data_IF_038503720834
#
_entry.id   IF_038503720834
#
_cell.length_a   1.000
_cell.length_b   1.000
_cell.length_c   1.000
_cell.angle_alpha   90.00
_cell.angle_beta   90.00
_cell.angle_gamma   90.00
#
_symmetry.space_group_name_H-M   'P 1'
#
loop_
_entity.id
_entity.type
_entity.pdbx_description
1 polymer ?
#
# COMPACT_ATOMS: atom_id res chain seq x y z
N UNK A 1 19.97 -22.63 8.47
CA UNK A 1 20.97 -22.19 8.23
C UNK A 1 20.80 -20.89 7.15
N UNK A 2 20.86 -19.44 7.91
CA UNK A 2 20.72 -18.23 6.59
C UNK A 2 21.52 -18.46 5.73
N UNK A 3 21.20 -18.41 4.46
CA UNK A 3 22.27 -18.30 3.22
C UNK A 3 23.15 -17.50 4.12
N UNK A 4 24.41 -17.38 3.91
CA UNK A 4 25.17 -16.50 4.15
C UNK A 4 24.88 -15.10 3.19
N UNK A 5 25.52 -13.98 3.86
CA UNK A 5 25.36 -12.65 3.20
C UNK A 5 25.94 -13.15 1.34
N UNK A 6 27.52 -14.06 1.21
CA UNK A 6 27.36 -14.27 -0.58
C UNK A 6 26.81 -15.28 -0.66
N UNK A 7 25.56 -16.11 -0.42
CA UNK A 7 24.81 -17.26 -0.84
C UNK A 7 24.20 -16.56 -2.34
N UNK A 8 23.84 -15.42 -2.25
CA UNK A 8 23.19 -14.94 -3.30
C UNK A 8 23.74 -14.40 -4.42
N UNK A 9 23.69 -15.01 -5.36
CA UNK A 9 24.37 -14.74 -6.83
C UNK A 9 24.41 -13.46 -7.27
N UNK A 10 23.30 -12.33 -6.80
CA UNK A 10 23.59 -11.29 -6.90
C UNK A 10 24.64 -10.59 -6.61
N UNK A 11 24.58 -10.63 -5.03
CA UNK A 11 25.26 -9.63 -4.08
C UNK A 11 26.86 -10.38 -4.49
N UNK A 12 27.07 -11.64 -4.49
CA UNK A 12 28.20 -12.17 -5.58
C UNK A 12 28.74 -10.50 -6.63
N UNK A 13 27.62 -10.63 -7.67
CA UNK A 13 28.05 -10.11 -9.06
C UNK A 13 28.70 -8.27 -8.35
N UNK A 14 27.83 -7.66 -7.61
CA UNK A 14 28.24 -6.55 -7.38
C UNK A 14 29.15 -6.68 -6.30
N UNK A 15 29.79 -7.28 -5.02
CA UNK A 15 31.22 -6.69 -4.38
C UNK A 15 31.76 -7.69 -5.18
N UNK A 16 31.79 -9.00 -5.26
CA UNK A 16 32.92 -9.50 -6.19
C UNK A 16 33.79 -9.45 -7.44
N UNK A 17 32.73 -8.99 -7.97
CA UNK A 17 32.97 -8.97 -9.75
C UNK A 17 33.18 -7.60 -9.86
N UNK A 18 32.23 -6.76 -10.02
CA UNK A 18 32.01 -5.05 -10.31
C UNK A 18 32.97 -4.43 -9.19
N UNK A 19 32.61 -4.41 -8.37
CA UNK A 19 33.73 -3.08 -7.04
C UNK A 19 35.39 -3.96 -7.49
N UNK A 20 35.51 -5.08 -7.09
CA UNK A 20 37.51 -5.17 -7.81
C UNK A 20 37.65 -4.93 -9.13
N UNK A 21 36.52 -5.42 -10.34
CA UNK A 21 36.67 -4.77 -11.58
C UNK A 21 37.16 -3.35 -11.68
N UNK A 22 36.25 -2.60 -10.81
CA UNK A 22 36.60 -0.79 -10.77
C UNK A 22 37.72 -0.57 -10.56
N UNK A 23 38.07 -0.96 -9.14
CA UNK A 23 39.14 -1.10 -8.88
C UNK A 23 40.77 -1.71 -9.46
N UNK A 24 40.41 -2.20 -10.44
CA UNK A 24 41.37 -2.68 -11.28
C UNK A 24 41.88 -1.73 -12.16
N UNK A 25 40.83 -1.34 -12.71
CA UNK A 25 40.97 -0.51 -13.80
C UNK A 25 41.64 0.89 -13.06
N UNK A 26 40.92 1.00 -12.39
CA UNK A 26 41.67 2.79 -11.81
C UNK A 26 43.04 2.49 -11.25
N UNK A 27 43.55 1.58 -10.79
CA UNK A 27 44.83 1.42 -9.78
C UNK A 27 45.95 0.84 -10.91
N UNK A 28 45.19 -0.29 -11.98
CA UNK A 28 46.51 -0.89 -13.55
C UNK A 28 46.20 -0.57 -14.25
N UNK A 29 44.88 -0.30 -14.99
CA UNK A 29 44.80 -0.42 -16.37
C UNK A 29 44.97 1.70 -16.45
N UNK A 30 44.28 2.28 -15.91
CA UNK A 30 44.42 3.96 -16.08
C UNK A 30 46.06 4.13 -16.16
N UNK A 31 47.26 3.40 -15.58
CA UNK A 31 48.28 4.32 -15.44
C UNK A 31 48.74 3.42 -16.85
N UNK A 32 48.43 2.95 -17.73
CA UNK A 32 48.97 1.93 -19.06
C UNK A 32 48.03 2.49 -20.44
N UNK A 33 46.71 2.50 -20.12
CA UNK A 33 45.73 3.41 -21.32
C UNK A 33 44.85 3.69 -20.44
N UNK A 34 43.84 5.40 -20.47
CA UNK A 34 43.04 5.75 -19.65
C UNK A 34 41.87 5.34 -20.62
N UNK A 35 41.55 5.22 -21.91
CA UNK A 35 40.68 4.88 -22.95
C UNK A 35 39.83 3.38 -22.54
N UNK A 36 41.39 2.63 -22.32
CA UNK A 36 40.32 1.41 -22.00
C UNK A 36 40.60 1.04 -20.36
N UNK A 37 40.82 1.63 -19.66
CA UNK A 37 40.43 2.55 -18.41
C UNK A 37 38.60 2.65 -18.07
N UNK A 38 38.47 3.49 -18.73
CA UNK A 38 37.42 4.29 -18.88
C UNK A 38 36.43 3.39 -19.45
N UNK A 39 36.53 2.12 -20.25
CA UNK A 39 35.51 1.51 -21.00
C UNK A 39 35.70 0.35 -19.87
N UNK A 40 36.78 -0.08 -19.14
CA UNK A 40 36.58 -1.10 -17.98
C UNK A 40 35.76 -0.99 -17.42
N UNK A 41 35.70 0.56 -16.38
CA UNK A 41 34.96 0.99 -15.25
C UNK A 41 33.61 1.23 -15.94
N UNK A 42 33.52 1.77 -17.23
CA UNK A 42 32.39 1.90 -17.52
C UNK A 42 31.29 0.68 -17.38
N UNK A 43 32.19 -0.69 -17.60
CA UNK A 43 31.21 -2.44 -17.49
C UNK A 43 30.79 -2.29 -16.06
N UNK A 44 32.22 -2.19 -15.23
CA UNK A 44 31.90 -2.05 -13.75
C UNK A 44 30.93 -1.58 -13.31
N UNK A 45 30.66 -0.17 -13.74
CA UNK A 45 29.56 0.93 -13.09
C UNK A 45 27.96 -0.01 -13.92
N UNK A 46 28.27 0.03 -14.96
CA UNK A 46 26.88 -0.98 -15.48
C UNK A 46 26.50 -2.19 -14.95
N UNK A 47 27.59 -3.52 -14.51
CA UNK A 47 27.28 -4.36 -13.31
C UNK A 47 26.81 -4.05 -12.36
N UNK A 48 27.06 -3.08 -11.76
CA UNK A 48 27.00 -2.59 -9.88
C UNK A 48 25.57 -2.00 -10.42
N UNK A 49 25.32 -1.20 -11.02
CA UNK A 49 23.99 -0.72 -11.10
C UNK A 49 22.68 -1.68 -11.63
N UNK A 50 23.03 -2.72 -12.35
CA UNK A 50 22.02 -4.21 -12.82
C UNK A 50 22.02 -4.55 -11.56
N UNK A 51 23.08 -4.88 -10.88
CA UNK A 51 22.64 -5.94 -9.81
C UNK A 51 21.56 -4.62 -8.37
N UNK A 52 22.28 -3.78 -8.25
CA UNK A 52 21.20 -2.84 -7.51
C UNK A 52 20.05 -2.91 -7.86
N UNK A 53 19.83 -2.85 -8.95
CA UNK A 53 18.33 -2.51 -10.07
C UNK A 53 17.71 -3.98 -9.14
N UNK A 54 18.33 -4.99 -9.84
CA UNK A 54 17.78 -6.10 -9.34
C UNK A 54 17.77 -6.87 -8.38
N UNK A 55 18.46 -5.99 -6.76
CA UNK A 55 18.02 -5.77 -5.76
C UNK A 55 16.38 -5.26 -5.12
N UNK A 56 16.43 -4.34 -5.79
CA UNK A 56 15.29 -3.08 -5.32
C UNK A 56 13.94 -4.52 -6.01
N UNK A 57 14.10 -5.05 -7.23
CA UNK A 57 12.84 -5.98 -7.28
C UNK A 57 12.34 -6.49 -6.17
N UNK A 58 13.30 -7.38 -5.51
CA UNK A 58 13.26 -8.88 -5.16
C UNK A 58 12.80 -8.31 -3.58
N UNK A 59 13.24 -7.22 -3.18
CA UNK A 59 12.58 -6.74 -1.65
C UNK A 59 10.62 -6.95 -1.53
N UNK A 60 10.50 -7.11 -2.51
CA UNK A 60 8.64 -7.06 -2.89
C UNK A 60 8.54 -8.78 -2.62
N UNK A 61 9.25 -9.71 -2.52
CA UNK A 61 8.76 -11.45 -2.71
C UNK A 61 9.38 -12.23 -1.94
N UNK A 62 9.79 -12.03 -0.73
CA UNK A 62 10.63 -13.15 -0.28
C UNK A 62 10.31 -13.38 1.26
N UNK A 63 9.01 -13.76 2.19
CA UNK A 63 9.33 -14.08 3.08
C UNK A 63 9.20 -15.27 2.99
N UNK A 64 10.75 -16.18 3.24
CA UNK A 64 11.38 -17.74 4.10
C UNK A 64 10.33 -18.22 4.68
N UNK A 65 9.96 -19.31 4.11
CA UNK A 65 9.06 -19.95 5.14
C UNK A 65 10.14 -20.70 6.12
N UNK A 66 9.90 -20.48 7.54
CA UNK A 66 10.90 -21.63 8.42
C UNK A 66 10.44 -22.39 9.08
N UNK A 67 10.03 -23.64 8.84
CA UNK A 67 9.67 -24.45 9.52
C UNK A 67 9.88 -24.09 11.89
N UNK A 68 9.38 -24.75 12.67
CA UNK A 68 9.77 -24.50 13.72
C UNK A 68 10.61 -25.98 14.60
N UNK A 69 11.39 -25.24 15.05
CA UNK A 69 12.41 -26.29 15.73
C UNK A 69 12.01 -26.17 17.36
N UNK A 70 11.68 -27.16 18.40
CA UNK A 70 11.14 -26.91 19.40
C UNK A 70 11.18 -26.17 20.72
N UNK A 71 10.43 -25.40 21.15
CA UNK A 71 11.23 -24.84 22.33
C UNK A 71 10.92 -25.14 23.33
N UNK A 72 11.94 -25.01 24.01
CA UNK A 72 11.74 -25.16 25.88
C UNK A 72 11.50 -24.22 26.32
N UNK A 73 10.65 -24.43 27.45
CA UNK A 73 9.65 -23.58 28.56
C UNK A 73 10.51 -22.23 28.93
N UNK A 74 10.12 -21.39 28.85
CA UNK A 74 10.50 -19.82 29.66
C UNK A 74 9.01 -18.96 28.94
N UNK A 75 8.46 -18.50 29.68
CA UNK A 75 6.93 -17.67 29.29
C UNK A 75 6.96 -16.16 29.22
N UNK A 76 6.86 -15.73 27.44
CA UNK A 76 6.69 -14.54 27.71
C UNK A 76 5.62 -14.61 26.66
N UNK A 77 4.54 -13.31 26.70
CA UNK A 77 3.15 -12.99 26.26
C UNK A 77 3.07 -13.38 24.37
N UNK A 78 2.13 -13.93 23.95
CA UNK A 78 1.14 -14.61 22.83
C UNK A 78 1.74 -13.24 21.98
N UNK A 79 2.45 -13.32 21.08
CA UNK A 79 2.49 -12.63 19.72
C UNK A 79 1.52 -14.02 19.02
N UNK A 80 0.30 -13.80 19.01
CA UNK A 80 -0.73 -14.08 17.92
C UNK A 80 -0.41 -13.25 16.59
N UNK A 81 0.05 -13.74 15.55
CA UNK A 81 0.08 -12.93 14.14
C UNK A 81 -1.11 -13.98 13.67
N UNK A 82 -2.13 -13.84 14.23
CA UNK A 82 -3.14 -14.45 13.47
C UNK A 82 -3.19 -14.06 11.52
N UNK A 83 -2.86 -14.63 10.77
CA UNK A 83 -3.42 -14.21 9.38
C UNK A 83 -5.17 -14.27 9.44
N UNK A 84 -5.41 -12.67 9.96
CA UNK A 84 -6.64 -12.43 9.46
C UNK A 84 -7.10 -12.57 8.46
N UNK A 85 -7.39 -13.66 7.19
CA UNK A 85 -8.42 -13.83 6.29
C UNK A 85 -9.69 -13.00 6.99
N UNK A 86 -9.92 -11.58 7.04
CA UNK A 86 -10.90 -10.86 7.14
C UNK A 86 -11.81 -11.66 5.58
N UNK A 87 -12.88 -12.49 7.02
CA UNK A 87 -13.98 -13.53 6.08
C UNK A 87 -14.92 -11.69 5.83
N UNK A 88 -15.51 -11.37 4.67
CA UNK A 88 -16.45 -10.68 4.63
C UNK A 88 -17.38 -11.03 5.51
N UNK A 89 -17.99 -10.21 6.68
CA UNK A 89 -18.99 -9.93 7.88
C UNK A 89 -19.35 -8.63 6.62
N UNK A 90 -20.75 -8.73 6.40
CA UNK A 90 -21.29 -7.76 5.87
C UNK A 90 -21.50 -6.75 6.45
N UNK A 91 -20.88 -5.47 6.74
CA UNK A 91 -21.42 -4.08 7.77
C UNK A 91 -23.00 -4.66 7.31
N UNK A 92 -23.01 -3.59 8.76
CA UNK A 92 -24.66 -3.57 8.94
C UNK A 92 -25.38 -3.27 7.49
N UNK A 93 -26.36 -3.38 7.11
CA UNK A 93 -27.19 -3.24 5.90
C UNK A 93 -27.47 -1.86 5.74
N UNK A 94 -26.68 -1.02 5.55
CA UNK A 94 -27.38 0.89 5.35
C UNK A 94 -25.62 1.70 6.42
N UNK A 95 -25.33 2.41 5.57
CA UNK A 95 -24.81 3.43 5.46
C UNK A 95 -25.62 4.69 5.29
N UNK A 96 -26.85 4.15 5.98
CA UNK A 96 -28.05 5.50 5.69
C UNK A 96 -28.24 6.40 6.79
N UNK A 97 -27.26 6.30 7.49
CA UNK A 97 -27.29 7.49 8.56
C UNK A 97 -26.36 8.65 7.88
N UNK A 98 -26.64 10.02 8.41
CA UNK A 98 -25.96 11.41 7.90
C UNK A 98 -24.56 11.24 8.52
N UNK A 99 -23.47 11.68 7.69
CA UNK A 99 -22.51 11.96 8.21
C UNK A 99 -22.14 12.48 9.35
N UNK A 100 -22.83 13.00 9.87
CA UNK A 100 -23.05 13.40 11.65
C UNK A 100 -23.19 12.44 11.86
N UNK A 101 -23.50 11.27 12.08
CA UNK A 101 -23.66 10.05 12.75
C UNK A 101 -22.99 8.79 12.85
N UNK A 102 -22.17 8.64 11.56
CA UNK A 102 -21.26 8.00 11.04
C UNK A 102 -19.72 8.19 11.54
N UNK A 103 -19.17 7.41 12.62
CA UNK A 103 -18.72 7.04 13.32
C UNK A 103 -17.51 7.17 12.37
N UNK A 104 -15.98 7.89 12.83
CA UNK A 104 -14.73 7.63 12.00
C UNK A 104 -14.25 6.10 10.96
N UNK A 105 -14.29 5.35 12.51
CA UNK A 105 -14.11 3.75 12.29
C UNK A 105 -14.85 3.08 11.24
N UNK A 106 -15.73 4.02 10.59
CA UNK A 106 -16.44 3.12 9.19
C UNK A 106 -15.46 3.70 8.02
N UNK A 107 -14.63 4.11 8.45
CA UNK A 107 -13.50 4.55 7.20
C UNK A 107 -12.12 3.69 7.16
N UNK A 108 -12.14 2.67 6.04
CA UNK A 108 -11.32 1.38 6.05
C UNK A 108 -9.73 1.71 6.32
N UNK A 109 -9.20 1.19 7.22
CA UNK A 109 -7.68 1.13 7.68
C UNK A 109 -7.93 2.52 9.14
N UNK A 110 -9.14 3.06 9.71
CA UNK A 110 -9.24 3.81 10.66
C UNK A 110 -9.85 2.51 11.78
N UNK A 111 -8.87 1.63 12.65
CA UNK A 111 -9.47 1.35 13.43
C UNK A 111 -9.47 1.39 15.36
N UNK A 112 -10.01 1.12 15.66
CA UNK A 112 -10.18 1.68 17.29
C UNK A 112 -8.67 2.52 18.06
N UNK A 113 -7.66 2.03 17.13
CA UNK A 113 -6.76 2.84 17.81
C UNK A 113 -6.76 3.97 17.45
N UNK A 114 -6.98 4.55 15.90
CA UNK A 114 -6.69 5.51 15.48
C UNK A 114 -8.37 6.26 15.58
N UNK A 115 -8.87 5.50 15.82
CA UNK A 115 -10.76 5.62 15.84
C UNK A 115 -10.56 7.08 17.61
N UNK A 116 -9.76 6.15 18.50
CA UNK A 116 -9.71 6.78 19.71
C UNK A 116 -9.03 8.05 19.92
N UNK A 117 -8.05 8.14 18.84
CA UNK A 117 -6.96 9.24 18.63
C UNK A 117 -7.83 10.23 18.12
N UNK A 118 -8.62 10.11 16.87
CA UNK A 118 -9.35 11.15 16.34
C UNK A 118 -10.56 11.59 17.33
N UNK A 119 -11.41 11.00 17.73
CA UNK A 119 -12.43 11.09 19.20
C UNK A 119 -11.99 11.90 20.06
N UNK A 120 -10.67 11.47 20.80
CA UNK A 120 -10.15 12.72 21.60
C UNK A 120 -9.80 14.03 21.46
N UNK A 121 -9.74 13.93 19.95
CA UNK A 121 -9.35 15.37 19.41
C UNK A 121 -10.10 16.19 18.96
N UNK A 122 -11.33 15.42 19.38
CA UNK A 122 -12.83 16.38 18.50
C UNK A 122 -13.12 15.71 17.58
N UNK A 123 -12.51 14.54 16.42
CA UNK A 123 -12.77 14.32 15.58
C UNK A 123 -13.79 12.91 15.64
N UNK A 124 -15.00 13.08 15.58
CA UNK A 124 -15.61 11.41 16.30
C UNK A 124 -16.15 10.98 14.84
N UNK A 125 -17.20 11.68 13.98
CA UNK A 125 -17.97 11.49 13.01
C UNK A 125 -17.22 11.49 11.61
N UNK A 126 -17.52 10.75 10.41
CA UNK A 126 -17.68 11.03 9.58
C UNK A 126 -17.69 12.73 8.62
N UNK A 127 -18.41 13.27 9.50
CA UNK A 127 -18.68 14.87 8.93
C UNK A 127 -17.69 15.76 9.69
N UNK A 128 -17.18 15.37 10.61
CA UNK A 128 -16.25 16.01 11.87
C UNK A 128 -15.15 16.12 10.69
N UNK A 129 -14.43 14.58 10.96
CA UNK A 129 -13.47 14.12 9.93
C UNK A 129 -13.61 14.98 8.40
N UNK A 130 -14.10 15.04 7.80
CA UNK A 130 -14.86 15.88 6.19
C UNK A 130 -14.12 17.62 6.27
N UNK A 131 -14.21 17.96 7.74
CA UNK A 131 -14.12 19.37 8.22
C UNK A 131 -13.00 19.63 8.81
N UNK A 132 -11.93 18.84 8.83
CA UNK A 132 -10.60 18.88 9.25
C UNK A 132 -9.53 18.50 8.25
N UNK A 133 -8.42 19.12 8.36
CA UNK A 133 -7.20 18.83 6.99
C UNK A 133 -6.62 17.99 7.08
N UNK A 134 -6.15 17.27 6.45
CA UNK A 134 -5.15 16.05 6.37
C UNK A 134 -4.37 16.03 6.85
N UNK A 135 -3.05 16.88 7.07
CA UNK A 135 -2.25 17.70 7.99
C UNK A 135 -2.54 17.57 9.30
N UNK A 136 -3.80 18.04 10.31
CA UNK A 136 -3.84 17.50 11.21
C UNK A 136 -4.68 16.32 11.71
N UNK A 137 -5.29 15.81 10.59
CA UNK A 137 -5.54 14.51 10.54
C UNK A 137 -4.09 13.36 10.80
N UNK A 138 -2.80 13.69 10.21
CA UNK A 138 -1.92 13.39 10.42
C UNK A 138 -1.04 13.29 11.32
N UNK A 139 -1.08 14.46 11.98
CA UNK A 139 -0.77 14.57 13.33
C UNK A 139 -1.43 13.86 14.38
N UNK A 140 -2.58 14.30 14.49
CA UNK A 140 -3.41 13.34 15.66
C UNK A 140 -2.92 11.87 15.74
N UNK A 141 -2.54 11.44 14.32
CA UNK A 141 -2.78 9.87 14.69
C UNK A 141 -1.18 9.39 13.98
N UNK A 142 -0.66 10.22 14.31
CA UNK A 142 0.91 10.20 14.02
C UNK A 142 1.09 9.37 12.42
N UNK A 143 0.46 9.80 11.72
CA UNK A 143 0.98 9.10 10.35
C UNK A 143 1.43 10.25 9.46
N UNK A 144 1.86 9.37 8.13
CA UNK A 144 1.94 10.52 7.19
C UNK A 144 0.93 11.16 6.25
N UNK A 145 1.05 12.17 5.79
CA UNK A 145 -0.19 12.79 5.37
C UNK A 145 -0.67 12.41 4.34
N UNK A 146 -0.10 11.39 2.92
CA UNK A 146 -0.76 10.44 2.28
C UNK A 146 -1.78 9.84 2.86
N UNK A 147 -1.55 9.27 4.01
CA UNK A 147 -2.37 7.87 4.54
C UNK A 147 -3.72 9.26 4.79
N UNK A 148 -3.49 9.86 5.60
CA UNK A 148 -4.30 11.14 6.10
C UNK A 148 -5.56 11.04 4.87
N UNK A 149 -4.56 11.66 3.78
CA UNK A 149 -5.60 11.96 2.76
C UNK A 149 -6.29 11.20 2.14
N UNK A 150 -5.88 9.95 2.30
CA UNK A 150 -6.61 9.00 1.46
C UNK A 150 -7.16 8.61 2.83
N UNK A 151 -7.74 8.13 3.25
CA UNK A 151 -8.73 8.21 4.57
C UNK A 151 -9.91 9.84 4.59
N UNK A 152 -9.55 10.75 4.25
CA UNK A 152 -10.27 12.12 4.13
C UNK A 152 -10.59 11.67 2.72
N UNK A 153 -10.56 11.01 1.88
CA UNK A 153 -10.73 10.87 0.30
C UNK A 153 -11.98 9.61 0.64
N UNK A 154 -11.53 8.65 1.53
CA UNK A 154 -12.91 7.71 1.69
C UNK A 154 -13.86 8.34 2.13
N UNK A 155 -13.52 9.35 3.09
CA UNK A 155 -14.90 9.71 3.84
C UNK A 155 -16.08 10.34 2.97
N UNK A 156 -15.57 10.95 1.59
CA UNK A 156 -16.44 11.46 1.28
C UNK A 156 -17.24 10.51 0.41
N UNK A 157 -16.82 9.41 0.52
CA UNK A 157 -17.94 8.18 -0.31
C UNK A 157 -18.05 7.18 0.90
N UNK A 158 -18.19 7.21 2.52
CA UNK A 158 -18.31 6.05 3.28
C UNK A 158 -19.80 6.60 3.75
N UNK A 159 -20.49 7.41 3.17
CA UNK A 159 -21.79 7.79 3.65
C UNK A 159 -23.58 7.36 2.61
N UNK A 160 -22.60 7.04 1.35
CA UNK A 160 -23.43 7.02 0.11
C UNK A 160 -23.88 5.31 0.32
N UNK A 161 -24.75 5.50 0.26
CA UNK A 161 -25.98 4.07 0.60
C UNK A 161 -25.29 2.93 -0.50
N UNK A 162 -24.70 3.11 -1.61
CA UNK A 162 -24.61 2.25 -2.44
C UNK A 162 -22.77 1.79 -2.52
N UNK A 163 -22.34 2.37 -1.67
CA UNK A 163 -21.08 2.47 -0.99
C UNK A 163 -20.29 1.27 -0.06
N UNK A 164 -19.78 0.21 0.38
CA UNK A 164 -19.42 0.12 1.58
C UNK A 164 -17.70 0.53 1.53
N UNK A 165 -17.17 -0.20 2.57
CA UNK A 165 -16.26 0.59 3.25
C UNK A 165 -14.78 0.01 2.36
N UNK A 166 -14.89 -1.32 2.11
CA UNK A 166 -14.11 -1.84 0.61
C UNK A 166 -14.54 -1.28 -0.74
N UNK A 167 -15.58 -0.72 -1.14
CA UNK A 167 -15.71 0.09 -2.10
C UNK A 167 -15.41 1.48 -1.94
N UNK A 168 -15.50 2.60 -1.05
CA UNK A 168 -14.68 4.04 -0.85
C UNK A 168 -13.31 3.27 -0.89
N UNK A 169 -12.46 2.62 -0.35
CA UNK A 169 -10.97 1.92 -0.55
C UNK A 169 -10.64 2.18 -2.20
N UNK A 170 -11.55 0.88 -2.70
CA UNK A 170 -11.22 0.87 -4.20
C UNK A 170 -11.49 2.21 -5.04
N UNK A 171 -11.90 2.94 -4.85
CA UNK A 171 -12.35 4.30 -5.60
C UNK A 171 -11.37 5.22 -5.32
N UNK A 172 -11.11 5.03 -4.05
CA UNK A 172 -9.74 6.16 -3.68
C UNK A 172 -8.24 5.38 -4.23
N UNK A 173 -8.18 3.93 -3.98
CA UNK A 173 -6.47 3.61 -3.71
C UNK A 173 -6.55 2.81 -5.91
N UNK A 174 -7.56 2.05 -6.46
CA UNK A 174 -7.66 1.90 -7.41
C UNK A 174 -8.38 3.12 -8.47
N UNK A 175 -9.19 4.22 -8.08
CA UNK A 175 -10.10 4.73 -9.19
C UNK A 175 -8.88 6.14 -9.46
N UNK A 176 -8.05 6.14 -8.39
CA UNK A 176 -7.54 7.21 -7.69
C UNK A 176 -8.86 8.73 -7.90
N UNK A 177 -9.81 8.57 -7.47
CA UNK A 177 -11.07 9.35 -7.03
C UNK A 177 -11.00 9.95 -5.75
N UNK A 178 -10.88 11.34 -5.81
CA UNK A 178 -10.68 12.30 -4.36
C UNK A 178 -12.22 12.76 -4.34
N UNK A 179 -13.03 13.30 -5.00
CA UNK A 179 -13.77 14.17 -5.27
C UNK A 179 -15.41 13.46 -5.83
N UNK A 180 -16.48 13.85 -5.68
CA UNK A 180 -17.66 13.35 -5.51
C UNK A 180 -17.93 13.55 -7.31
N UNK A 181 -17.22 14.59 -7.90
CA UNK A 181 -17.42 15.09 -9.31
C UNK A 181 -16.74 14.69 -10.26
N UNK A 182 -15.74 13.76 -9.37
CA UNK A 182 -14.60 13.25 -10.18
C UNK A 182 -15.33 11.28 -10.13
N UNK A 183 -15.89 11.19 -9.30
CA UNK A 183 -17.02 9.78 -9.36
C UNK A 183 -17.88 9.63 -9.92
N UNK A 184 -19.17 11.12 -10.37
CA UNK A 184 -20.37 11.33 -10.98
C UNK A 184 -19.75 11.24 -12.41
N UNK A 185 -18.47 11.74 -13.13
CA UNK A 185 -18.09 11.49 -14.20
C UNK A 185 -17.27 10.07 -14.86
N UNK A 186 -17.06 9.49 -13.46
CA UNK A 186 -16.46 7.83 -14.29
C UNK A 186 -17.29 7.44 -15.08
N UNK A 187 -16.34 6.29 -15.57
CA UNK A 187 -16.98 5.24 -16.24
C UNK A 187 -16.75 3.90 -15.90
N UNK A 188 -17.54 3.12 -15.67
CA UNK A 188 -18.08 2.08 -14.57
C UNK A 188 -17.31 0.94 -15.38
N UNK A 189 -16.83 0.78 -16.51
CA UNK A 189 -16.25 -0.28 -17.40
C UNK A 189 -14.73 -0.09 -17.17
N UNK A 190 -14.50 0.94 -16.92
CA UNK A 190 -13.05 1.59 -16.57
C UNK A 190 -12.54 1.39 -15.70
N UNK A 191 -13.39 1.82 -14.64
CA UNK A 191 -13.37 1.70 -13.13
C UNK A 191 -13.21 0.22 -12.47
N UNK A 192 -14.30 -0.62 -13.21
CA UNK A 192 -13.86 -2.26 -12.92
C UNK A 192 -12.59 -2.04 -13.15
N UNK A 193 -11.88 -2.32 -14.67
CA UNK A 193 -10.54 -2.64 -15.07
C UNK A 193 -9.37 -2.43 -13.93
N UNK A 194 -9.56 -1.02 -13.70
CA UNK A 194 -9.03 -0.55 -12.92
C UNK A 194 -8.85 -1.15 -11.73
N UNK A 195 -9.80 -1.46 -10.92
CA UNK A 195 -9.91 -2.36 -9.82
C UNK A 195 -9.35 -3.54 -9.38
N UNK A 196 -9.81 -4.26 -10.81
CA UNK A 196 -9.64 -5.82 -11.03
C UNK A 196 -7.82 -5.45 -11.29
N UNK A 197 -7.18 -4.55 -11.87
CA UNK A 197 -5.59 -4.59 -12.41
C UNK A 197 -5.32 -4.25 -10.78
N UNK A 198 -5.78 -3.03 -9.48
CA UNK A 198 -5.20 -3.44 -8.30
C UNK A 198 -5.15 -4.28 -7.86
N UNK A 199 -6.36 -5.48 -7.63
CA UNK A 199 -6.30 -6.33 -6.89
C UNK A 199 -5.32 -6.99 -7.31
N UNK A 200 -5.50 -7.51 -8.46
CA UNK A 200 -4.47 -8.08 -8.89
C UNK A 200 -2.90 -8.63 -9.01
N UNK A 201 -2.75 -7.08 -8.77
CA UNK A 201 -0.91 -6.24 -8.47
C UNK A 201 -1.03 -6.33 -6.55
N UNK A 202 -1.95 -6.38 -5.65
CA UNK A 202 -1.63 -6.35 -4.51
C UNK A 202 -1.51 -4.95 -4.12
N UNK A 203 -2.29 -3.78 -4.50
CA UNK A 203 -2.69 -2.89 -4.25
C UNK A 203 -3.64 -2.61 -3.92
N UNK A 204 -4.86 -2.86 -4.13
CA UNK A 204 -6.12 -3.21 -3.08
C UNK A 204 -6.28 -4.99 -2.60
N UNK A 205 -6.77 -4.93 -1.52
CA UNK A 205 -6.94 -5.56 -0.65
C UNK A 205 -8.55 -5.57 -0.64
N UNK A 206 -9.25 -7.53 -1.00
CA UNK A 206 -10.79 -7.74 -0.67
C UNK A 206 -10.73 -8.91 0.04
N UNK A 207 -11.64 -8.80 0.94
CA UNK A 207 -12.07 -9.97 1.77
C UNK A 207 -12.62 -11.16 1.08
N UNK A 208 -12.45 -11.78 1.85
CA UNK A 208 -12.68 -13.83 0.92
C UNK A 208 -14.18 -13.04 1.09
N UNK A 209 -14.14 -13.92 -0.18
CA UNK A 209 -16.40 -13.57 -0.91
C UNK A 209 -16.60 -12.44 -1.74
N UNK A 210 -15.85 -11.02 -1.07
CA UNK A 210 -16.34 -9.98 -1.87
C UNK A 210 -16.11 -9.83 -2.83
N UNK A 211 -17.00 -9.25 -4.06
CA UNK A 211 -16.72 -8.67 -5.31
C UNK A 211 -17.16 -7.47 -5.92
N UNK A 212 -16.57 -7.36 -6.70
CA UNK A 212 -17.04 -5.80 -7.80
C UNK A 212 -17.25 -6.57 -8.92
N UNK A 213 -18.74 -5.87 -9.50
CA UNK A 213 -19.40 -5.67 -10.89
C UNK A 213 -18.89 -4.20 -11.16
N UNK A 214 -19.13 -3.90 -12.63
CA UNK A 214 -19.68 -3.18 -13.13
C UNK A 214 -21.10 -2.54 -12.71
N UNK A 215 -21.87 -3.22 -12.47
CA UNK A 215 -23.34 -3.20 -12.27
C UNK A 215 -23.18 -2.28 -11.24
N UNK A 216 -22.58 -2.98 -10.00
CA UNK A 216 -22.07 -2.47 -8.60
C UNK A 216 -21.47 -1.09 -8.51
N UNK A 217 -20.71 -0.61 -9.43
CA UNK A 217 -19.58 0.41 -9.74
C UNK A 217 -20.76 1.77 -10.25
N UNK A 218 -21.37 1.28 -11.47
CA UNK A 218 -22.49 1.97 -11.93
C UNK A 218 -23.51 2.50 -10.83
N UNK A 219 -24.36 1.62 -9.47
CA UNK A 219 -24.72 2.75 -8.63
C UNK A 219 -24.07 3.57 -8.27
N UNK A 220 -22.43 3.22 -8.33
CA UNK A 220 -21.93 4.51 -7.24
C UNK A 220 -21.71 5.35 -7.93
N UNK A 221 -21.47 5.53 -9.16
CA UNK A 221 -21.68 6.70 -10.14
C UNK A 221 -22.78 7.35 -10.41
N UNK A 222 -24.12 6.20 -10.01
CA UNK A 222 -25.10 6.98 -10.60
C UNK A 222 -26.01 7.60 -9.35
N UNK A 223 -25.19 7.41 -7.81
CA UNK A 223 -25.43 8.25 -6.53
C UNK A 223 -24.91 9.27 -6.19
N UNK A 224 -23.44 8.97 -6.83
CA UNK A 224 -22.78 10.40 -6.76
C UNK A 224 -23.10 11.38 -7.86
N UNK A 225 -23.56 11.17 -9.07
CA UNK A 225 -24.15 11.73 -9.64
C UNK A 225 -25.66 13.13 -9.62
N UNK A 226 -25.64 12.59 -8.66
CA UNK A 226 -27.49 12.75 -7.43
C UNK A 226 -27.41 13.45 -6.55
N UNK A 227 -26.24 13.86 -6.62
CA UNK A 227 -25.61 15.18 -5.20
C UNK A 227 -24.85 16.08 -6.12
N UNK A 228 -24.34 16.02 -7.21
CA UNK A 228 -23.48 16.95 -7.68
C UNK A 228 -24.54 17.69 -8.82
#
# INVERSE_FOLDING_TARGET
MSPGFLSDKRSVVAIIIAIPLAIISYVFVRPIDYTVSLMVFGVALVLFLFACLLDTADEFRSVQKSTPKPLVKGTPRPTVVEEHEEEYVPAVERPAAAPSDLPVETIEGIGPVYGKLLREAGVETVADMLAVDSEKIAEICDVNVDQAERWLAMSRFAWLDAISEEDAEAIVFAGKIAELEELAAANADELYRKIQSAINEGDVRVPAGYTFSVVKIQKWIDEAKSLV
#
